data_IF_284202773900
#
_entry.id   IF_284202773900
#
_cell.length_a   1.000
_cell.length_b   1.000
_cell.length_c   1.000
_cell.angle_alpha   90.00
_cell.angle_beta   90.00
_cell.angle_gamma   90.00
#
_symmetry.space_group_name_H-M   'P 1'
#
loop_
_entity.id
_entity.type
_entity.pdbx_description
1 polymer ?
#
# COMPACT_ATOMS: atom_id res chain seq x y z
N UNK A 1 -0.48 -31.49 -76.40
CA UNK A 1 -0.14 -29.74 -76.56
C UNK A 1 0.16 -29.47 -74.66
N UNK A 2 1.00 -29.90 -74.06
CA UNK A 2 1.75 -29.36 -73.20
C UNK A 2 2.00 -28.41 -72.73
N UNK A 3 1.05 -27.57 -72.06
CA UNK A 3 1.20 -26.07 -71.51
C UNK A 3 2.45 -26.27 -70.54
N UNK A 4 3.73 -25.46 -70.99
CA UNK A 4 4.86 -25.14 -70.18
C UNK A 4 4.17 -23.99 -69.00
N UNK A 5 4.03 -24.62 -67.68
CA UNK A 5 3.43 -23.72 -66.61
C UNK A 5 4.71 -23.09 -66.23
N UNK A 6 5.68 -22.01 -66.83
CA UNK A 6 6.89 -21.10 -66.74
C UNK A 6 6.45 -20.85 -65.20
N UNK A 7 8.22 -21.31 -64.60
CA UNK A 7 8.45 -20.82 -62.87
C UNK A 7 8.01 -19.87 -62.92
N UNK A 8 8.12 -18.79 -63.51
CA UNK A 8 7.70 -17.41 -63.69
C UNK A 8 6.07 -16.72 -62.55
N UNK A 9 5.61 -17.30 -63.30
CA UNK A 9 4.00 -17.47 -62.49
C UNK A 9 3.41 -17.96 -61.59
N UNK A 10 4.50 -19.01 -61.12
CA UNK A 10 4.13 -19.86 -59.88
C UNK A 10 5.37 -19.02 -58.68
N UNK A 11 5.81 -17.90 -59.14
CA UNK A 11 6.84 -17.15 -57.90
C UNK A 11 5.63 -15.51 -57.76
N UNK A 12 5.25 -15.26 -58.76
CA UNK A 12 4.27 -14.32 -58.88
C UNK A 12 3.48 -14.41 -57.94
N UNK A 13 2.30 -14.96 -58.46
CA UNK A 13 0.89 -16.05 -57.53
C UNK A 13 2.06 -15.99 -55.89
N UNK A 14 2.71 -16.72 -55.67
CA UNK A 14 3.55 -16.59 -54.24
C UNK A 14 3.81 -15.17 -53.62
N UNK A 15 4.21 -14.36 -54.55
CA UNK A 15 4.66 -13.07 -53.96
C UNK A 15 3.19 -12.21 -53.73
N UNK A 16 2.29 -12.37 -54.10
CA UNK A 16 1.15 -11.35 -54.25
C UNK A 16 0.50 -11.95 -53.02
N UNK A 17 0.22 -13.70 -53.12
CA UNK A 17 -0.26 -14.19 -51.77
C UNK A 17 0.44 -14.10 -50.27
N UNK A 18 1.76 -14.21 -50.38
CA UNK A 18 2.44 -13.24 -49.37
C UNK A 18 2.58 -11.87 -48.91
N UNK A 19 2.17 -10.99 -49.91
CA UNK A 19 1.97 -9.90 -49.60
C UNK A 19 0.14 -9.72 -48.70
N UNK A 20 -0.63 -10.40 -49.66
CA UNK A 20 -1.97 -10.71 -49.00
C UNK A 20 -1.63 -11.14 -47.73
N UNK A 21 -1.25 -11.57 -47.29
CA UNK A 21 -1.49 -12.72 -46.06
C UNK A 21 -0.55 -11.80 -45.08
N UNK A 22 0.11 -10.89 -45.68
CA UNK A 22 1.03 -9.69 -44.56
C UNK A 22 0.52 -9.30 -44.16
N UNK A 23 -0.61 -8.32 -45.11
CA UNK A 23 -1.82 -7.17 -44.68
C UNK A 23 -2.66 -7.42 -44.07
N UNK A 24 -3.13 -9.08 -44.39
CA UNK A 24 -4.26 -9.46 -43.17
C UNK A 24 -3.78 -9.85 -41.82
N UNK A 25 -2.24 -10.20 -41.88
CA UNK A 25 -2.16 -10.46 -40.54
C UNK A 25 -1.43 -9.15 -39.68
N UNK A 26 -0.95 -8.44 -40.50
CA UNK A 26 -0.98 -7.04 -40.15
C UNK A 26 -2.35 -5.89 -39.45
N UNK A 27 -3.17 -6.63 -40.16
CA UNK A 27 -4.93 -6.36 -39.52
C UNK A 27 -5.21 -7.04 -38.16
N UNK A 28 -4.98 -8.07 -38.11
CA UNK A 28 -5.50 -8.72 -36.81
C UNK A 28 -4.64 -8.47 -35.38
N UNK A 29 -3.41 -7.82 -35.79
CA UNK A 29 -2.61 -7.64 -34.41
C UNK A 29 -2.76 -5.99 -33.73
N UNK A 30 -3.82 -5.47 -33.96
CA UNK A 30 -3.71 -4.45 -33.54
C UNK A 30 -5.37 -4.07 -33.76
N UNK A 31 -6.37 -4.34 -32.79
CA UNK A 31 -8.04 -4.13 -33.66
C UNK A 31 -7.73 -3.23 -32.57
N UNK A 32 -8.28 -2.32 -33.16
CA UNK A 32 -8.78 -0.95 -32.74
C UNK A 32 -9.89 -0.90 -31.36
N UNK A 33 -9.56 -0.04 -30.46
CA UNK A 33 -10.62 -0.47 -29.70
C UNK A 33 -10.64 -1.81 -28.53
N UNK A 34 -9.33 -2.88 -28.57
CA UNK A 34 -9.21 -3.57 -27.58
C UNK A 34 -8.77 -3.20 -26.38
N UNK A 35 -8.06 -2.42 -26.52
CA UNK A 35 -7.33 -1.39 -25.55
C UNK A 35 -8.58 -0.79 -24.12
N UNK A 36 -9.77 -0.25 -24.99
CA UNK A 36 -10.72 0.01 -24.44
C UNK A 36 -11.52 -0.82 -24.12
N UNK A 37 -11.96 -2.60 -24.17
CA UNK A 37 -12.53 -3.10 -24.27
C UNK A 37 -11.71 -4.13 -22.54
N UNK A 38 -10.34 -3.86 -22.74
CA UNK A 38 -9.54 -4.25 -21.40
C UNK A 38 -9.84 -3.70 -20.50
N UNK A 39 -9.76 -2.02 -20.67
CA UNK A 39 -9.84 -0.84 -19.87
C UNK A 39 -11.13 -0.77 -18.58
N UNK A 40 -11.94 -1.28 -19.90
CA UNK A 40 -14.12 -1.30 -19.35
C UNK A 40 -13.70 -3.00 -18.05
N UNK A 41 -13.27 -3.93 -18.91
CA UNK A 41 -13.04 -5.21 -18.29
C UNK A 41 -12.35 -4.86 -16.61
N UNK A 42 -11.43 -3.94 -16.63
CA UNK A 42 -10.75 -3.61 -15.31
C UNK A 42 -11.64 -2.77 -14.14
N UNK A 43 -12.47 -1.95 -15.24
CA UNK A 43 -13.12 -1.04 -14.54
C UNK A 43 -14.72 -1.94 -13.97
N UNK A 44 -14.83 -2.78 -14.64
CA UNK A 44 -15.60 -3.56 -13.67
C UNK A 44 -15.50 -4.61 -12.75
N UNK A 45 -14.42 -4.79 -12.75
CA UNK A 45 -13.36 -5.56 -11.43
C UNK A 45 -13.61 -4.68 -10.31
N UNK A 46 -13.20 -3.63 -10.81
CA UNK A 46 -12.58 -2.34 -9.57
C UNK A 46 -13.90 -1.75 -8.66
N UNK A 47 -15.00 -1.91 -9.76
CA UNK A 47 -16.28 -1.29 -9.18
C UNK A 47 -16.83 -2.11 -8.24
N UNK A 48 -16.79 -3.91 -8.70
CA UNK A 48 -17.39 -5.03 -8.27
C UNK A 48 -16.46 -5.38 -6.98
N UNK A 49 -15.11 -4.85 -7.13
CA UNK A 49 -14.66 -5.17 -6.11
C UNK A 49 -14.28 -3.69 -4.70
N UNK A 50 -14.90 -2.68 -4.84
CA UNK A 50 -14.93 -1.76 -4.28
C UNK A 50 -16.36 -2.22 -3.19
N UNK A 51 -17.61 -2.06 -4.02
CA UNK A 51 -18.89 -2.24 -3.48
C UNK A 51 -18.57 -3.47 -2.69
N UNK A 52 -17.93 -5.06 -2.85
CA UNK A 52 -18.14 -5.70 -2.41
C UNK A 52 -17.38 -5.95 -1.13
N UNK A 53 -16.05 -4.80 -0.86
CA UNK A 53 -15.16 -4.78 -0.01
C UNK A 53 -14.87 -3.09 0.14
N UNK A 54 -15.96 -2.54 0.81
CA UNK A 54 -16.04 -0.97 1.43
C UNK A 54 -14.73 -0.97 2.43
N UNK A 55 -13.97 0.06 1.97
CA UNK A 55 -12.25 0.36 2.34
C UNK A 55 -13.33 1.26 4.16
N UNK A 56 -12.85 0.51 5.35
CA UNK A 56 -12.99 1.12 6.21
C UNK A 56 -12.44 2.44 6.28
N UNK A 57 -13.58 3.49 6.52
CA UNK A 57 -13.64 5.10 6.77
C UNK A 57 -12.91 5.14 8.04
N UNK A 58 -11.84 5.83 8.26
CA UNK A 58 -11.33 5.80 9.37
C UNK A 58 -12.30 6.67 10.05
N UNK A 59 -12.87 5.59 11.17
CA UNK A 59 -13.65 6.03 12.22
C UNK A 59 -13.05 6.73 12.85
N UNK A 60 -13.66 7.89 13.22
CA UNK A 60 -13.05 9.40 13.57
C UNK A 60 -12.07 9.48 15.02
N UNK A 61 -11.11 9.88 14.97
CA UNK A 61 -10.46 9.97 16.17
C UNK A 61 -11.07 9.58 17.39
N UNK A 62 -10.67 8.55 17.41
CA UNK A 62 -10.84 7.91 19.35
C UNK A 62 -10.87 8.79 20.15
N UNK A 63 -11.72 8.86 21.08
CA UNK A 63 -11.00 9.70 22.19
C UNK A 63 -9.65 9.72 22.77
N UNK A 64 -9.40 10.56 22.29
CA UNK A 64 -7.44 10.49 22.80
C UNK A 64 -7.64 9.90 24.18
N UNK A 65 -6.89 9.15 24.34
CA UNK A 65 -6.16 8.00 25.47
C UNK A 65 -5.94 9.51 26.54
N UNK A 66 -6.43 9.46 27.35
CA UNK A 66 -5.50 10.73 28.52
C UNK A 66 -4.49 11.19 28.14
N UNK A 67 -3.39 9.66 28.37
CA UNK A 67 -1.96 10.14 27.96
C UNK A 67 -1.16 10.01 26.81
N UNK A 68 -2.17 10.21 25.84
CA UNK A 68 -1.81 10.24 24.51
C UNK A 68 -1.68 11.89 24.33
N UNK A 69 -0.01 11.89 23.55
CA UNK A 69 0.28 13.09 22.71
C UNK A 69 0.44 13.01 21.88
N UNK A 70 0.87 14.35 20.82
CA UNK A 70 1.10 14.65 19.60
C UNK A 70 2.43 13.60 19.51
N UNK A 71 3.21 14.62 20.19
CA UNK A 71 4.98 13.97 20.03
C UNK A 71 4.85 12.25 20.93
N UNK A 72 4.27 11.57 21.51
CA UNK A 72 4.12 10.02 21.22
C UNK A 72 3.28 9.63 19.86
N UNK A 73 3.19 9.93 19.40
CA UNK A 73 2.33 10.16 18.04
C UNK A 73 3.51 9.94 17.08
N UNK A 74 4.01 10.98 16.74
CA UNK A 74 5.20 11.32 15.91
C UNK A 74 6.48 10.18 15.86
N UNK A 75 6.46 9.60 17.47
CA UNK A 75 7.35 8.91 18.00
C UNK A 75 6.89 7.29 17.36
N UNK A 76 5.94 6.91 17.47
CA UNK A 76 5.37 5.47 17.28
C UNK A 76 5.37 5.42 15.94
N UNK A 77 5.15 7.00 14.91
CA UNK A 77 5.24 6.87 13.46
C UNK A 77 6.60 6.11 13.30
N UNK A 78 7.55 6.45 13.97
CA UNK A 78 9.01 6.36 13.50
C UNK A 78 9.42 5.46 13.96
N UNK A 79 8.77 4.83 15.28
CA UNK A 79 9.26 3.46 15.49
C UNK A 79 8.65 2.59 14.78
N UNK A 80 7.69 2.50 14.20
CA UNK A 80 6.54 1.41 12.95
C UNK A 80 7.77 1.74 11.45
N UNK A 81 8.22 2.87 10.96
CA UNK A 81 8.88 2.67 9.91
C UNK A 81 10.70 2.02 10.12
N UNK A 82 10.72 2.57 11.19
CA UNK A 82 12.04 1.71 11.76
C UNK A 82 11.64 0.02 12.05
N UNK A 83 11.14 -0.78 12.28
CA UNK A 83 10.35 -1.85 12.60
C UNK A 83 10.38 -2.07 11.17
N UNK A 84 9.41 -1.29 10.18
CA UNK A 84 9.20 -1.98 8.78
C UNK A 84 10.71 -2.10 8.03
N UNK A 85 11.90 -1.23 8.41
CA UNK A 85 12.76 -1.37 7.74
C UNK A 85 13.63 -2.63 8.07
N UNK A 86 13.71 -2.60 9.63
CA UNK A 86 14.12 -3.92 10.16
C UNK A 86 13.66 -5.25 9.79
N UNK A 87 12.47 -5.11 9.60
CA UNK A 87 12.03 -6.74 9.15
C UNK A 87 12.47 -6.89 7.75
N UNK A 88 12.17 -5.68 6.51
CA UNK A 88 12.53 -6.16 5.85
C UNK A 88 13.76 -6.40 5.31
N UNK A 89 14.85 -5.80 5.85
CA UNK A 89 16.56 -5.94 6.02
C UNK A 89 16.95 -7.62 6.94
N UNK A 90 16.15 -8.03 7.85
CA UNK A 90 16.28 -8.62 8.12
C UNK A 90 16.44 -10.58 7.03
N UNK A 91 15.34 -10.11 6.15
CA UNK A 91 14.80 -10.98 5.22
C UNK A 91 16.30 -10.93 4.27
N UNK A 92 16.89 -10.06 4.07
CA UNK A 92 18.01 -10.20 2.64
C UNK A 92 19.59 -10.44 3.22
N UNK A 93 19.71 -10.69 4.72
CA UNK A 93 21.22 -10.94 5.01
C UNK A 93 21.94 -10.22 5.73
N UNK A 94 22.16 -8.98 4.98
CA UNK A 94 23.46 -8.09 5.31
C UNK A 94 22.67 -7.04 5.86
N UNK A 95 23.58 -6.58 6.78
CA UNK A 95 23.77 -5.52 7.81
C UNK A 95 22.12 -5.63 8.88
N UNK A 96 21.54 -6.72 9.53
CA UNK A 96 20.86 -6.34 10.23
C UNK A 96 21.00 -5.82 11.65
N UNK A 97 21.94 -5.84 11.87
CA UNK A 97 22.56 -5.53 13.35
C UNK A 97 22.40 -3.71 13.19
N UNK A 98 22.79 -3.07 12.50
CA UNK A 98 22.48 -1.55 12.33
C UNK A 98 21.11 -1.05 12.59
N UNK A 99 20.21 -1.73 11.65
CA UNK A 99 18.83 -1.56 11.34
C UNK A 99 18.13 -1.99 12.71
N UNK A 100 18.40 -2.85 13.31
CA UNK A 100 18.06 -3.43 14.53
C UNK A 100 18.17 -2.45 15.90
N UNK A 101 19.38 -2.09 15.88
CA UNK A 101 19.89 -1.09 16.70
C UNK A 101 19.46 -0.03 16.72
N UNK A 102 19.03 0.82 15.53
CA UNK A 102 18.13 2.04 15.37
C UNK A 102 16.60 1.82 16.06
N UNK A 103 15.99 0.19 15.46
CA UNK A 103 14.61 -0.08 15.84
C UNK A 103 14.70 0.23 17.53
N UNK A 104 15.78 -0.50 18.03
CA UNK A 104 15.40 -0.16 19.35
C UNK A 104 16.18 0.56 20.31
N UNK A 105 16.53 1.50 19.80
CA UNK A 105 16.82 3.14 20.44
C UNK A 105 15.62 3.56 20.29
N UNK A 106 14.60 3.80 19.47
CA UNK A 106 13.21 4.52 18.75
C UNK A 106 12.47 3.64 19.74
N UNK A 107 12.52 2.56 20.07
CA UNK A 107 11.43 2.02 20.82
C UNK A 107 11.98 1.97 22.74
N UNK A 108 12.73 2.58 22.46
CA UNK A 108 13.51 3.09 24.11
C UNK A 108 12.88 4.20 24.10
N UNK A 109 12.97 5.35 23.38
CA UNK A 109 12.42 6.58 23.38
C UNK A 109 10.95 6.82 23.81
N UNK A 110 10.14 5.73 22.51
CA UNK A 110 8.88 5.74 22.99
C UNK A 110 8.42 5.30 23.65
N UNK A 111 9.22 4.71 24.36
CA UNK A 111 8.10 3.97 25.67
C UNK A 111 8.63 4.94 26.80
N UNK A 112 9.77 5.56 26.95
CA UNK A 112 10.07 6.66 28.01
C UNK A 112 9.45 7.84 27.96
N UNK A 113 9.50 8.11 26.74
CA UNK A 113 8.36 9.07 26.33
C UNK A 113 6.45 8.62 27.07
N UNK A 114 6.28 7.55 26.45
CA UNK A 114 5.14 7.11 27.05
C UNK A 114 4.78 6.97 28.53
N UNK A 115 6.11 6.48 29.72
CA UNK A 115 5.82 6.68 30.80
C UNK A 115 6.10 7.99 31.28
N UNK A 116 7.19 8.79 30.65
CA UNK A 116 6.70 10.08 31.41
C UNK A 116 5.49 10.77 31.31
N UNK A 117 4.44 10.54 30.14
CA UNK A 117 3.50 11.20 30.08
C UNK A 117 2.22 10.85 30.88
N UNK A 118 2.22 9.37 31.24
CA UNK A 118 1.67 8.94 31.72
C UNK A 118 2.05 8.82 33.42
N UNK A 119 3.23 8.99 34.05
CA UNK A 119 3.66 9.60 35.21
C UNK A 119 3.03 11.59 35.55
N UNK A 120 3.05 12.17 34.41
CA UNK A 120 2.71 13.94 34.71
C UNK A 120 1.72 13.24 34.64
N UNK A 121 0.85 12.92 33.56
CA UNK A 121 -0.62 13.26 34.13
C UNK A 121 -1.11 12.36 35.15
N UNK A 122 -0.69 11.23 35.65
CA UNK A 122 -0.51 10.76 37.07
C UNK A 122 -0.78 12.01 38.25
N UNK A 123 0.64 12.58 38.37
CA UNK A 123 0.72 13.58 38.93
C UNK A 123 -0.43 14.81 39.01
N UNK A 124 -0.88 14.67 38.03
CA UNK A 124 -1.96 15.92 37.56
C UNK A 124 -2.92 15.56 38.30
N UNK A 125 -3.69 14.26 38.05
CA UNK A 125 -5.16 13.32 38.31
C UNK A 125 -4.68 13.90 39.88
N UNK A 126 -3.89 13.07 40.80
CA UNK A 126 -3.25 12.94 42.30
C UNK A 126 -3.91 14.62 42.68
N UNK A 127 -3.25 15.76 42.38
CA UNK A 127 -3.64 17.19 42.40
C UNK A 127 -4.68 17.37 42.55
N UNK A 128 -5.46 17.31 41.14
CA UNK A 128 -6.70 17.47 40.84
C UNK A 128 -7.59 16.66 42.08
N UNK A 129 -7.39 15.51 42.47
CA UNK A 129 -8.16 14.62 43.77
C UNK A 129 -8.21 15.35 44.84
N UNK A 130 -7.27 16.24 45.11
CA UNK A 130 -6.90 16.78 46.73
C UNK A 130 -7.90 18.20 46.47
N UNK A 131 -8.19 18.44 45.20
CA UNK A 131 -8.71 19.72 44.90
C UNK A 131 -10.46 19.89 45.07
N UNK A 132 -10.46 18.52 44.17
CA UNK A 132 -11.91 17.88 43.90
C UNK A 132 -11.84 16.23 43.71
N UNK A 133 -12.35 16.20 44.69
CA UNK A 133 -12.99 14.61 44.87
C UNK A 133 -13.76 13.72 43.80
N UNK A 134 -14.38 14.95 42.67
CA UNK A 134 -15.12 14.24 42.13
C UNK A 134 -15.13 14.31 40.21
N UNK A 135 -13.25 14.95 39.88
CA UNK A 135 -12.70 15.79 39.08
C UNK A 135 -12.81 14.43 37.94
N UNK A 136 -11.94 15.18 37.16
CA UNK A 136 -10.84 14.20 35.83
C UNK A 136 -11.02 13.00 36.27
N UNK A 137 -10.35 12.57 37.67
CA UNK A 137 -10.21 11.08 37.80
C UNK A 137 -11.53 10.19 37.61
N UNK A 138 -12.61 10.83 37.55
CA UNK A 138 -14.09 9.67 37.01
C UNK A 138 -14.24 9.84 36.12
N UNK A 139 -13.73 11.08 35.10
CA UNK A 139 -14.31 10.62 33.88
C UNK A 139 -12.97 10.16 33.00
N UNK A 140 -12.13 9.35 33.49
CA UNK A 140 -11.48 8.27 33.09
C UNK A 140 -11.30 7.23 33.43
N UNK A 141 -12.41 6.71 34.56
CA UNK A 141 -12.62 5.35 34.42
C UNK A 141 -13.88 4.91 33.86
N UNK A 142 -14.87 5.65 33.11
CA UNK A 142 -16.30 5.66 32.57
C UNK A 142 -15.96 5.53 30.87
#
# INVERSE_FOLDING_TARGET
MAATFSSTKLILVCLVAMVTLSWAVGKTLGQPGEKERLLNELDAITISCDASMPRLKNQGSHRLVYWWTPEIAALRKRCLELRRRATRVANLALDHASYSSEYKKAKKELNNTIKASKMTLWKEICNDIEQDIWGKAYQIVV
#
